data_IF_045621526158
#
_entry.id   IF_045621526158
#
_cell.length_a   1.000
_cell.length_b   1.000
_cell.length_c   1.000
_cell.angle_alpha   90.00
_cell.angle_beta   90.00
_cell.angle_gamma   90.00
#
_symmetry.space_group_name_H-M   'P 1'
#
loop_
_entity.id
_entity.type
_entity.pdbx_description
1 polymer ?
#
# COMPACT_ATOMS: atom_id res chain seq x y z
N UNK A 1 -3.42 -0.22 25.03
CA UNK A 1 -1.79 0.26 24.80
C UNK A 1 -2.43 1.07 23.28
N UNK A 2 -2.81 2.40 23.16
CA UNK A 2 -2.95 3.15 22.10
C UNK A 2 -2.15 3.34 21.26
N UNK A 3 -2.17 3.46 19.60
CA UNK A 3 -1.05 3.77 18.70
C UNK A 3 -1.03 5.61 18.65
N UNK A 4 0.05 6.34 18.47
CA UNK A 4 0.11 7.11 18.35
C UNK A 4 -0.80 8.31 17.18
N UNK A 5 -0.91 9.11 17.68
CA UNK A 5 -1.43 9.93 16.69
C UNK A 5 -0.60 9.94 15.50
N UNK A 6 -1.66 10.36 14.20
CA UNK A 6 -0.70 10.27 12.85
C UNK A 6 -0.47 11.57 12.91
N UNK A 7 0.15 12.83 13.28
CA UNK A 7 0.65 13.85 13.21
C UNK A 7 0.32 14.75 14.71
N UNK A 8 1.63 15.44 15.39
CA UNK A 8 1.80 16.29 16.49
C UNK A 8 0.49 17.25 15.81
N UNK A 9 -0.76 17.33 15.93
CA UNK A 9 -1.56 18.20 15.90
C UNK A 9 -3.43 17.64 15.84
N UNK A 10 -2.89 15.96 15.65
CA UNK A 10 -4.58 15.95 15.58
C UNK A 10 -5.49 16.05 17.06
N UNK A 11 -6.74 15.76 16.51
CA UNK A 11 -7.65 16.29 18.00
C UNK A 11 -8.22 14.66 17.84
N UNK A 12 -7.91 13.76 17.49
CA UNK A 12 -8.30 12.33 17.60
C UNK A 12 -7.14 11.48 17.02
N UNK A 13 -7.10 10.19 18.41
CA UNK A 13 -6.84 8.93 17.98
C UNK A 13 -6.93 7.70 17.84
N UNK A 14 -6.69 6.51 17.15
CA UNK A 14 -7.19 5.24 16.95
C UNK A 14 -6.71 4.29 17.76
N UNK A 15 -8.18 3.77 18.21
CA UNK A 15 -7.89 2.46 19.00
C UNK A 15 -7.27 1.16 18.24
N UNK A 16 -6.21 0.51 19.19
CA UNK A 16 -5.59 -0.51 18.32
C UNK A 16 -5.92 -1.66 19.08
N UNK A 17 -7.48 -1.31 20.18
CA UNK A 17 -7.93 -2.90 20.75
C UNK A 17 -9.04 -2.17 21.13
N UNK A 18 -9.93 -2.61 21.46
CA UNK A 18 -11.19 -2.71 22.30
C UNK A 18 -11.08 -1.78 23.61
N UNK A 19 -11.58 -0.65 23.61
CA UNK A 19 -11.61 -0.21 24.60
C UNK A 19 -13.30 0.06 25.48
N UNK A 20 -12.99 -0.44 26.62
CA UNK A 20 -14.37 -0.52 27.18
C UNK A 20 -14.53 1.10 28.25
N UNK A 21 -16.05 1.50 28.24
CA UNK A 21 -16.17 2.51 28.76
C UNK A 21 -15.56 2.79 30.28
N UNK A 22 -15.17 3.77 30.58
CA UNK A 22 -14.58 4.07 31.96
C UNK A 22 -13.36 3.83 31.84
N UNK A 23 -12.65 2.93 30.78
CA UNK A 23 -11.16 2.79 30.79
C UNK A 23 -10.52 3.96 30.83
N UNK A 24 -9.37 3.73 31.73
CA UNK A 24 -8.69 5.05 31.57
C UNK A 24 -7.54 4.87 30.36
N UNK A 25 -7.48 5.83 29.24
CA UNK A 25 -6.33 5.71 27.96
C UNK A 25 -5.09 6.94 28.09
N UNK A 26 -4.67 6.39 27.62
CA UNK A 26 -2.93 7.47 27.13
C UNK A 26 -2.91 7.79 25.82
N UNK A 27 -2.47 8.87 24.92
CA UNK A 27 -2.02 8.40 23.60
C UNK A 27 -1.46 10.11 23.65
N UNK A 28 -0.35 10.26 23.29
CA UNK A 28 1.04 10.73 22.92
C UNK A 28 0.93 12.00 24.02
N UNK A 29 0.96 11.42 25.16
CA UNK A 29 0.95 12.34 27.05
C UNK A 29 -0.34 12.94 27.48
N UNK A 30 -1.31 12.74 26.49
CA UNK A 30 -2.59 13.17 27.29
C UNK A 30 -3.43 11.66 27.77
N UNK A 31 -3.77 11.69 28.78
CA UNK A 31 -4.69 10.54 29.55
C UNK A 31 -6.03 11.47 29.30
N UNK A 32 -6.94 10.62 29.61
CA UNK A 32 -8.45 10.54 29.04
C UNK A 32 -9.03 9.45 30.03
N UNK A 33 -10.32 9.54 30.12
CA UNK A 33 -10.94 8.09 30.43
C UNK A 33 -11.98 7.97 28.93
N UNK A 34 -12.31 7.06 28.31
CA UNK A 34 -13.46 6.68 26.93
C UNK A 34 -14.92 6.78 27.75
N UNK A 35 -15.51 7.35 27.10
CA UNK A 35 -17.32 8.01 27.80
C UNK A 35 -17.89 6.88 27.32
N UNK A 36 -17.59 5.53 25.92
CA UNK A 36 -18.27 4.85 25.28
C UNK A 36 -17.42 3.79 25.38
N UNK A 37 -17.71 2.67 25.12
CA UNK A 37 -17.15 1.73 24.52
C UNK A 37 -16.53 1.75 23.16
N UNK A 38 -15.05 1.36 22.64
CA UNK A 38 -14.93 2.04 21.35
C UNK A 38 -13.98 0.77 20.84
N UNK A 39 -14.48 0.06 20.05
CA UNK A 39 -13.97 -1.61 18.97
C UNK A 39 -12.37 -0.84 19.04
N UNK A 40 -11.95 -1.88 18.74
CA UNK A 40 -10.36 -1.47 17.71
C UNK A 40 -10.48 -0.82 16.49
N UNK A 41 -9.54 -0.35 15.88
CA UNK A 41 -9.51 0.64 14.62
C UNK A 41 -10.70 1.94 15.04
N UNK A 42 -11.32 2.25 16.37
CA UNK A 42 -12.45 3.30 15.85
C UNK A 42 -11.69 4.58 16.53
N UNK A 43 -12.11 5.46 16.39
CA UNK A 43 -11.34 7.10 16.93
C UNK A 43 -12.13 7.00 18.17
N UNK A 44 -10.94 8.02 19.02
CA UNK A 44 -11.47 8.46 20.56
C UNK A 44 -10.88 9.99 19.89
N UNK A 45 -11.56 11.15 20.89
CA UNK A 45 -11.62 12.22 21.07
C UNK A 45 -10.17 12.89 21.66
N UNK A 46 -9.21 12.75 21.68
CA UNK A 46 -8.43 13.82 22.66
C UNK A 46 -8.75 15.15 23.08
N UNK A 47 -9.29 15.77 22.83
CA UNK A 47 -9.47 17.15 22.91
C UNK A 47 -11.14 17.69 22.62
N UNK A 48 -11.12 18.52 23.23
CA UNK A 48 -12.99 18.84 23.12
C UNK A 48 -12.83 19.84 21.68
N UNK A 49 -13.94 19.14 20.70
CA UNK A 49 -14.46 19.76 19.23
C UNK A 49 -15.64 20.40 19.43
N UNK A 50 -15.71 21.15 19.22
CA UNK A 50 -17.30 22.22 19.29
C UNK A 50 -17.62 21.54 18.02
N UNK A 51 -19.32 21.37 17.97
CA UNK A 51 -20.44 21.64 16.50
C UNK A 51 -19.41 22.32 15.26
N UNK A 52 -19.56 21.87 14.45
CA UNK A 52 -19.17 22.74 13.10
C UNK A 52 -17.57 23.05 12.87
N UNK A 53 -16.25 22.35 14.29
CA UNK A 53 -15.48 22.90 14.13
C UNK A 53 -14.68 21.11 13.00
N UNK A 54 -13.52 21.55 12.34
CA UNK A 54 -13.05 20.95 11.33
C UNK A 54 -11.88 19.45 12.51
N UNK A 55 -12.36 18.09 12.30
CA UNK A 55 -11.68 17.19 12.78
C UNK A 55 -10.32 16.95 11.76
N UNK A 56 -9.46 17.29 12.04
CA UNK A 56 -7.85 17.44 11.15
C UNK A 56 -7.94 15.89 10.37
N UNK A 57 -8.02 15.54 8.95
CA UNK A 57 -8.21 14.40 8.35
C UNK A 57 -9.72 13.26 8.08
N UNK A 58 -10.49 14.03 9.12
CA UNK A 58 -12.13 12.96 9.46
C UNK A 58 -13.40 14.12 9.01
N UNK A 59 -13.06 15.07 8.84
CA UNK A 59 -13.96 16.05 8.56
C UNK A 59 -14.20 17.04 9.33
N UNK A 60 -15.80 17.09 9.34
CA UNK A 60 -16.06 18.49 9.99
C UNK A 60 -16.97 17.42 11.72
N UNK A 61 -17.31 17.86 12.80
CA UNK A 61 -18.29 17.56 13.90
C UNK A 61 -19.30 18.50 13.80
N UNK A 62 -20.31 16.73 13.84
CA UNK A 62 -21.92 17.52 13.58
C UNK A 62 -22.69 17.84 14.51
N UNK A 63 -22.19 17.97 16.13
CA UNK A 63 -22.26 17.62 17.49
C UNK A 63 -21.01 18.23 17.92
N UNK A 64 -20.99 18.62 19.38
CA UNK A 64 -19.59 18.79 20.23
C UNK A 64 -19.35 17.56 20.55
N UNK A 65 -18.15 17.05 20.16
CA UNK A 65 -17.11 16.01 20.69
C UNK A 65 -16.47 16.48 21.83
N UNK A 66 -16.77 15.49 23.59
CA UNK A 66 -15.55 15.59 24.27
C UNK A 66 -14.39 14.73 24.24
N UNK A 67 -13.49 14.87 24.83
CA UNK A 67 -12.38 14.43 25.22
C UNK A 67 -13.03 12.42 25.64
N UNK A 68 -12.28 11.62 24.81
CA UNK A 68 -13.10 10.46 25.51
C UNK A 68 -14.00 9.70 24.86
N UNK A 69 -14.64 10.63 23.75
CA UNK A 69 -15.54 10.50 23.15
C UNK A 69 -15.34 9.46 22.01
N UNK A 70 -16.38 8.55 21.64
CA UNK A 70 -16.17 7.82 19.63
C UNK A 70 -16.29 8.83 19.18
N UNK A 71 -15.70 8.60 17.55
CA UNK A 71 -15.19 9.82 16.34
C UNK A 71 -15.91 8.94 15.76
N UNK A 72 -16.92 9.06 14.72
CA UNK A 72 -17.47 8.13 14.07
C UNK A 72 -18.13 8.80 13.01
N UNK A 73 -18.97 8.16 11.96
CA UNK A 73 -20.05 8.91 10.72
C UNK A 73 -21.08 9.32 11.35
N UNK A 74 -21.62 8.83 12.55
CA UNK A 74 -22.68 9.67 13.25
C UNK A 74 -22.31 11.04 13.51
N UNK A 75 -21.01 11.37 14.22
CA UNK A 75 -21.10 12.81 14.62
C UNK A 75 -19.92 13.98 13.54
N UNK A 76 -19.43 12.99 12.61
CA UNK A 76 -19.01 13.20 11.50
C UNK A 76 -19.66 13.32 10.48
N UNK A 77 -19.28 14.88 9.51
CA UNK A 77 -19.65 15.03 8.48
C UNK A 77 -18.85 15.56 7.42
N UNK A 78 -19.10 15.24 6.01
CA UNK A 78 -17.67 15.92 5.02
C UNK A 78 -18.57 17.36 4.52
N UNK A 79 -18.25 18.35 4.74
CA UNK A 79 -18.77 19.47 4.14
C UNK A 79 -18.38 19.46 2.51
N UNK A 80 -19.56 20.33 1.90
CA UNK A 80 -19.63 19.91 0.55
C UNK A 80 -18.22 20.70 0.06
N UNK A 81 -17.59 20.37 -0.81
CA UNK A 81 -16.03 20.92 -0.91
C UNK A 81 -16.09 21.71 -2.18
N UNK A 82 -16.38 23.03 -1.37
CA UNK A 82 -16.32 24.30 -2.31
C UNK A 82 -14.92 25.14 -1.72
N UNK A 83 -14.05 24.64 -1.24
CA UNK A 83 -12.74 25.00 -1.65
C UNK A 83 -12.13 25.07 -2.50
N UNK A 84 -11.37 26.13 -3.21
CA UNK A 84 -10.92 25.85 -4.82
C UNK A 84 -9.35 25.57 -3.87
N UNK A 85 -8.67 24.54 -4.57
CA UNK A 85 -8.08 23.56 -4.08
C UNK A 85 -6.63 24.68 -4.82
N UNK A 86 -5.77 25.42 -4.38
CA UNK A 86 -4.97 25.94 -4.21
C UNK A 86 -3.91 24.89 -4.27
N UNK A 87 -3.01 24.26 -5.53
CA UNK A 87 -2.38 23.98 -5.34
C UNK A 87 -0.39 24.36 -4.97
N UNK A 88 -0.72 23.96 -3.80
CA UNK A 88 0.41 24.42 -2.64
C UNK A 88 1.65 23.48 -3.12
N UNK A 89 2.50 24.10 -4.46
CA UNK A 89 4.09 23.28 -4.79
C UNK A 89 4.65 23.32 -3.53
N UNK A 90 4.70 22.53 -2.94
CA UNK A 90 5.50 22.33 -1.60
C UNK A 90 6.94 21.39 -2.32
N UNK A 91 7.35 21.94 -3.43
CA UNK A 91 8.73 21.09 -3.83
C UNK A 91 9.85 20.96 -2.70
N UNK A 92 10.16 19.86 -2.39
CA UNK A 92 11.39 19.58 -1.58
C UNK A 92 12.05 19.01 -2.17
N UNK A 93 13.41 19.23 -2.25
CA UNK A 93 14.77 18.65 -3.35
C UNK A 93 14.80 17.20 -2.63
N UNK A 94 14.62 16.24 -3.49
CA UNK A 94 14.98 14.81 -2.87
C UNK A 94 16.45 14.75 -2.48
N UNK A 95 16.96 14.58 -1.26
CA UNK A 95 18.17 14.17 -1.15
C UNK A 95 18.32 12.91 -0.85
N UNK A 96 19.58 13.03 -2.32
CA UNK A 96 19.93 11.74 -2.72
C UNK A 96 21.19 11.03 -1.66
N UNK A 97 20.63 10.03 -1.61
CA UNK A 97 22.03 9.24 -0.68
C UNK A 97 22.90 9.20 -1.37
N UNK A 98 24.22 9.17 0.08
CA UNK A 98 25.58 9.31 -0.64
C UNK A 98 26.08 7.53 -1.00
N UNK A 99 25.10 7.30 -0.24
CA UNK A 99 25.31 5.45 -0.77
C UNK A 99 24.09 5.07 -1.52
N UNK A 100 24.20 4.97 -2.64
CA UNK A 100 22.91 4.14 -3.22
C UNK A 100 22.57 2.92 -2.91
N UNK A 101 21.84 2.37 -2.73
CA UNK A 101 21.35 0.52 -2.73
C UNK A 101 21.81 -0.22 -4.01
N UNK A 102 22.51 -0.73 -4.47
CA UNK A 102 22.80 -1.65 -5.70
C UNK A 102 21.96 -2.94 -5.75
N UNK A 103 21.41 -3.71 -6.60
CA UNK A 103 21.03 -5.23 -6.15
C UNK A 103 21.89 -5.64 -7.47
N UNK A 104 21.65 -6.95 -7.79
CA UNK A 104 22.62 -8.15 -8.60
C UNK A 104 21.27 -7.87 -10.26
N UNK A 105 20.96 -7.29 -11.05
CA UNK A 105 20.29 -7.58 -12.17
C UNK A 105 21.39 -7.40 -13.22
N UNK A 106 20.43 -7.75 -14.19
CA UNK A 106 20.61 -8.40 -15.63
C UNK A 106 20.55 -6.90 -16.60
N UNK A 107 21.90 -6.44 -17.06
CA UNK A 107 22.25 -5.21 -18.08
C UNK A 107 21.34 -5.88 -19.11
N UNK A 108 21.05 -4.59 -19.59
CA UNK A 108 20.67 -4.89 -21.54
C UNK A 108 22.19 -3.87 -21.74
N UNK A 109 21.98 -4.18 -23.52
CA UNK A 109 22.32 -3.27 -24.50
C UNK A 109 22.37 -1.70 -23.98
N UNK A 110 21.23 -1.20 -24.06
CA UNK A 110 20.73 -0.31 -23.62
C UNK A 110 20.68 0.39 -22.45
N UNK A 111 21.49 -0.29 -21.25
CA UNK A 111 21.78 0.27 -20.11
C UNK A 111 20.78 -0.08 -18.92
N UNK A 112 19.46 -0.30 -19.56
CA UNK A 112 18.32 -0.99 -18.77
C UNK A 112 18.50 -2.09 -17.74
N UNK A 113 18.17 -2.41 -16.73
CA UNK A 113 18.55 -3.34 -15.51
C UNK A 113 17.11 -3.67 -15.28
N UNK A 114 17.07 -5.28 -15.71
CA UNK A 114 15.70 -6.27 -15.29
C UNK A 114 16.12 -6.52 -13.71
N UNK A 115 15.25 -6.91 -13.22
CA UNK A 115 15.00 -7.71 -11.75
C UNK A 115 15.18 -9.31 -11.82
N UNK A 116 14.50 -9.69 -13.29
CA UNK A 116 14.63 -10.96 -13.53
C UNK A 116 14.94 -11.33 -15.51
N UNK A 117 15.70 -12.01 -15.58
CA UNK A 117 15.60 -12.62 -17.36
C UNK A 117 14.62 -13.63 -17.48
N UNK A 118 13.89 -13.36 -18.42
CA UNK A 118 12.96 -13.64 -19.41
C UNK A 118 13.01 -13.94 -20.82
N UNK A 119 12.44 -15.15 -21.28
CA UNK A 119 12.68 -15.34 -22.54
C UNK A 119 11.65 -15.07 -22.81
N UNK A 120 11.17 -14.42 -23.86
CA UNK A 120 9.66 -14.31 -23.90
C UNK A 120 9.80 -14.89 -25.49
N UNK A 121 9.22 -16.17 -25.83
CA UNK A 121 8.31 -16.57 -27.39
C UNK A 121 7.10 -16.03 -27.79
N UNK A 122 6.90 -15.48 -28.97
CA UNK A 122 6.00 -14.70 -29.45
C UNK A 122 5.53 -15.19 -31.02
N UNK A 123 4.16 -15.49 -31.04
CA UNK A 123 3.87 -16.33 -32.01
C UNK A 123 3.04 -15.20 -33.10
N UNK A 124 3.24 -14.81 -34.44
CA UNK A 124 2.89 -13.52 -35.38
C UNK A 124 1.28 -14.03 -35.51
N UNK A 125 0.78 -15.34 -35.37
CA UNK A 125 -0.33 -15.67 -35.64
C UNK A 125 -0.90 -16.79 -34.82
N UNK A 126 -2.25 -16.94 -34.66
CA UNK A 126 -2.86 -17.67 -33.83
C UNK A 126 -3.15 -19.25 -34.29
N UNK A 127 -2.51 -19.57 -35.55
CA UNK A 127 -3.04 -20.55 -36.01
C UNK A 127 -1.68 -21.77 -35.72
N UNK A 128 -0.75 -21.72 -35.48
CA UNK A 128 0.50 -22.29 -35.05
C UNK A 128 0.55 -23.00 -33.45
N UNK A 129 -0.50 -22.61 -32.64
CA UNK A 129 0.29 -22.57 -31.15
C UNK A 129 0.46 -23.73 -30.60
N UNK A 130 -0.58 -25.05 -31.28
CA UNK A 130 0.17 -26.78 -30.92
C UNK A 130 1.90 -26.93 -31.66
N UNK A 131 2.13 -26.40 -32.45
CA UNK A 131 3.68 -26.12 -33.09
C UNK A 131 4.08 -25.90 -32.42
N UNK A 132 3.70 -24.26 -32.28
CA UNK A 132 4.71 -23.74 -30.99
C UNK A 132 5.27 -24.34 -29.46
N UNK A 133 4.12 -25.01 -28.94
CA UNK A 133 4.43 -25.21 -27.53
C UNK A 133 5.07 -26.47 -27.39
N UNK A 134 5.13 -27.36 -28.74
CA UNK A 134 6.21 -28.36 -29.37
C UNK A 134 7.19 -27.84 -29.73
N UNK A 135 7.76 -27.09 -30.07
CA UNK A 135 9.01 -26.10 -30.36
C UNK A 135 9.52 -25.96 -29.52
N UNK A 136 8.80 -24.97 -28.26
CA UNK A 136 9.17 -24.03 -26.89
C UNK A 136 9.48 -25.32 -26.19
N UNK A 137 9.04 -26.62 -25.75
CA UNK A 137 9.27 -27.53 -24.95
C UNK A 137 10.37 -28.41 -25.62
N UNK A 138 10.46 -28.49 -26.55
CA UNK A 138 11.92 -29.45 -27.56
C UNK A 138 13.37 -28.17 -27.08
N UNK A 139 13.28 -27.30 -27.07
CA UNK A 139 14.32 -26.10 -27.20
C UNK A 139 14.58 -25.60 -25.77
N UNK A 140 13.79 -25.52 -25.25
CA UNK A 140 13.91 -24.70 -23.33
C UNK A 140 14.30 -25.83 -22.70
N UNK A 141 14.05 -27.33 -22.79
CA UNK A 141 14.29 -28.83 -22.33
C UNK A 141 15.67 -28.50 -21.94
N UNK A 142 16.94 -28.99 -22.71
CA UNK A 142 17.95 -28.38 -22.80
C UNK A 142 18.85 -26.95 -21.48
N UNK A 143 17.99 -26.43 -21.54
CA UNK A 143 18.28 -25.04 -21.16
C UNK A 143 17.67 -25.12 -19.86
N UNK A 144 17.38 -26.09 -18.97
CA UNK A 144 16.59 -26.03 -18.34
C UNK A 144 15.62 -25.24 -17.22
N UNK A 145 14.67 -24.42 -18.50
CA UNK A 145 14.05 -23.58 -18.03
C UNK A 145 12.51 -24.33 -18.37
N UNK A 146 11.79 -23.70 -16.36
CA UNK A 146 10.32 -25.10 -16.40
C UNK A 146 9.86 -24.25 -17.35
N UNK A 147 8.97 -24.26 -17.82
CA UNK A 147 7.60 -23.20 -18.75
C UNK A 147 6.24 -23.92 -17.47
N UNK A 148 5.67 -23.00 -17.08
CA UNK A 148 4.44 -23.06 -16.74
C UNK A 148 3.28 -22.02 -17.26
N UNK A 149 2.76 -22.75 -17.86
CA UNK A 149 1.50 -22.38 -18.73
C UNK A 149 0.44 -21.57 -17.68
N UNK A 150 0.48 -20.05 -17.25
CA UNK A 150 -0.32 -18.79 -16.34
C UNK A 150 -0.52 -18.36 -17.81
N UNK A 151 -2.15 -18.40 -17.71
CA UNK A 151 -3.25 -17.37 -18.87
C UNK A 151 -3.30 -16.30 -18.34
N UNK A 152 -2.47 -15.45 -18.25
CA UNK A 152 -2.69 -13.97 -18.56
C UNK A 152 -3.45 -13.44 -19.76
N UNK A 153 -4.77 -13.37 -18.80
CA UNK A 153 -5.68 -12.53 -20.03
C UNK A 153 -5.72 -11.76 -20.57
N UNK A 154 -4.77 -11.08 -21.41
CA UNK A 154 -4.58 -9.63 -22.36
C UNK A 154 -5.12 -9.97 -23.04
N UNK A 155 -6.30 -9.04 -23.31
CA UNK A 155 -6.46 -9.12 -24.71
C UNK A 155 -6.06 -9.92 -25.89
N UNK A 156 -6.26 -11.44 -26.19
CA UNK A 156 -6.18 -12.43 -27.14
C UNK A 156 -5.08 -12.87 -27.59
N UNK A 157 -4.15 -12.97 -26.84
CA UNK A 157 -2.72 -13.53 -26.89
C UNK A 157 -2.38 -14.08 -25.88
N UNK A 158 -2.10 -15.10 -25.94
CA UNK A 158 -1.66 -16.64 -25.28
C UNK A 158 -0.24 -15.86 -24.87
N UNK A 159 0.57 -15.81 -23.83
CA UNK A 159 1.90 -15.71 -22.98
C UNK A 159 1.72 -17.07 -22.99
N UNK A 160 3.14 -17.72 -22.96
CA UNK A 160 3.83 -18.60 -22.10
C UNK A 160 5.10 -17.98 -21.09
N UNK A 161 5.06 -18.07 -19.98
CA UNK A 161 6.30 -17.78 -18.77
C UNK A 161 6.94 -18.91 -18.92
N UNK A 162 8.02 -18.93 -19.39
CA UNK A 162 9.31 -19.53 -18.66
C UNK A 162 10.48 -19.44 -17.81
N UNK A 163 10.56 -19.81 -17.07
CA UNK A 163 11.85 -19.22 -16.04
C UNK A 163 13.12 -20.73 -15.80
N UNK A 164 13.51 -20.18 -15.75
CA UNK A 164 15.15 -20.62 -15.80
C UNK A 164 15.61 -20.95 -14.25
N UNK A 165 15.70 -22.48 -13.87
CA UNK A 165 16.20 -22.98 -12.69
C UNK A 165 17.75 -21.83 -12.26
N UNK A 166 17.74 -21.27 -11.36
CA UNK A 166 19.03 -20.98 -10.93
C UNK A 166 20.56 -21.80 -11.22
N UNK A 167 21.32 -21.78 -11.74
CA UNK A 167 22.27 -22.35 -11.25
C UNK A 167 22.69 -23.19 -9.58
N UNK A 168 23.07 -24.17 -9.22
CA UNK A 168 23.62 -23.82 -7.77
C UNK A 168 24.83 -23.43 -7.31
N UNK A 169 24.48 -22.46 -6.33
CA UNK A 169 25.61 -21.29 -6.19
C UNK A 169 27.16 -21.84 -5.90
N UNK A 170 27.64 -21.30 -6.73
CA UNK A 170 29.32 -22.03 -6.40
C UNK A 170 29.88 -21.54 -4.99
N UNK A 171 30.02 -22.66 -3.73
CA UNK A 171 30.44 -21.72 -2.81
C UNK A 171 31.40 -21.97 -3.18
N UNK A 172 32.15 -20.71 -2.69
CA UNK A 172 33.87 -20.55 -2.45
C UNK A 172 34.22 -21.10 -0.74
#
# INVERSE_FOLDING_TARGET
>A
MMQRRATPGDDVAVARGDIAEGQPVSADGISLVARQAIPSGHKIALRPVLAGQRVLKYGQATQAIEPGDHVHVNNLDMPANTTEHSVRNVYAPTSLSENPATFEGYVREDGRVGTRNYIGVISNVNCSLPQFDRWCTSILRPVQVSCGSELARDGGSTHHRCHRQAPPACQT
#
